data_IF_918431048352
#
_entry.id   IF_918431048352
#
_cell.length_a   1.000
_cell.length_b   1.000
_cell.length_c   1.000
_cell.angle_alpha   90.00
_cell.angle_beta   90.00
_cell.angle_gamma   90.00
#
_symmetry.space_group_name_H-M   'P 1'
#
loop_
_entity.id
_entity.type
_entity.pdbx_description
1 polymer ?
#
# COMPACT_ATOMS: atom_id res chain seq x y z
N UNK A 1 16.14 42.38 2.61
CA UNK A 1 16.79 40.99 2.85
C UNK A 1 16.53 40.46 4.38
N UNK A 2 14.97 39.75 3.91
CA UNK A 2 14.08 39.06 4.81
C UNK A 2 14.62 38.23 5.20
N UNK A 3 14.87 37.44 6.14
CA UNK A 3 15.44 36.06 6.50
C UNK A 3 14.25 35.47 7.51
N UNK A 4 13.77 34.85 6.98
CA UNK A 4 12.39 34.45 7.81
C UNK A 4 13.13 32.82 8.42
N UNK A 5 13.75 33.33 9.48
CA UNK A 5 14.13 31.89 10.20
C UNK A 5 12.60 31.26 10.85
N UNK A 6 11.81 29.88 9.90
CA UNK A 6 11.00 29.29 10.32
C UNK A 6 11.67 28.31 11.47
N UNK A 7 11.13 28.55 12.45
CA UNK A 7 11.41 27.66 13.59
C UNK A 7 10.57 26.23 13.50
N UNK A 8 10.96 25.35 13.03
CA UNK A 8 10.13 24.20 13.01
C UNK A 8 9.45 23.71 14.46
N UNK A 9 8.62 24.06 15.27
CA UNK A 9 8.48 23.13 15.95
C UNK A 9 8.00 22.03 15.87
N UNK A 10 8.62 20.64 16.97
CA UNK A 10 8.69 19.35 16.29
C UNK A 10 7.12 18.77 16.18
N UNK A 11 6.70 18.77 14.90
CA UNK A 11 4.92 18.27 15.07
C UNK A 11 4.96 16.71 16.08
N UNK A 12 4.03 16.41 17.02
CA UNK A 12 4.21 16.10 17.88
C UNK A 12 3.76 14.27 17.02
N UNK A 13 4.72 12.99 17.13
CA UNK A 13 4.58 11.95 16.59
C UNK A 13 3.45 11.39 17.32
N UNK A 14 2.00 11.51 16.33
CA UNK A 14 1.07 10.88 16.23
C UNK A 14 1.41 10.03 15.32
N UNK A 15 1.15 9.33 15.99
CA UNK A 15 1.41 7.07 15.30
C UNK A 15 3.42 6.88 14.97
N UNK A 16 3.41 6.22 16.08
CA UNK A 16 4.96 5.61 15.76
C UNK A 16 4.24 4.47 14.77
N UNK A 17 5.09 4.81 13.38
CA UNK A 17 5.13 3.88 12.83
C UNK A 17 5.27 2.63 13.45
N UNK A 18 4.60 1.32 13.65
CA UNK A 18 5.74 -0.10 14.22
C UNK A 18 6.79 -0.03 13.20
N UNK A 19 7.80 0.03 13.48
CA UNK A 19 9.53 -0.07 13.29
C UNK A 19 9.03 -1.98 13.51
N UNK A 20 8.06 -2.74 12.91
CA UNK A 20 7.66 -4.17 12.81
C UNK A 20 8.43 -4.52 11.75
N UNK A 21 9.39 -5.08 11.73
CA UNK A 21 10.54 -6.31 10.54
C UNK A 21 9.60 -6.78 10.97
N UNK A 22 8.92 -7.45 11.58
CA UNK A 22 8.01 -8.67 11.61
C UNK A 22 6.91 -8.42 10.70
N UNK A 23 6.48 -7.58 10.03
CA UNK A 23 5.54 -7.32 9.33
C UNK A 23 6.16 -7.58 7.57
N UNK A 24 6.26 -8.24 6.50
CA UNK A 24 6.45 -8.36 5.35
C UNK A 24 5.42 -7.70 4.45
N UNK A 25 5.99 -7.35 3.34
CA UNK A 25 5.43 -6.59 1.95
C UNK A 25 6.09 -6.92 0.91
N UNK A 26 5.19 -7.08 -0.13
CA UNK A 26 5.76 -7.52 -1.47
C UNK A 26 6.21 -5.91 -2.10
N UNK A 27 7.43 -5.98 -2.38
CA UNK A 27 7.93 -4.59 -2.81
C UNK A 27 8.99 -4.77 -4.08
N UNK A 28 8.10 -4.45 -5.49
CA UNK A 28 9.67 -5.14 -6.33
C UNK A 28 10.32 -6.07 -7.16
N UNK A 29 9.42 -6.82 -6.68
CA UNK A 29 9.88 -8.43 -6.79
C UNK A 29 9.81 -9.29 -5.70
N UNK A 30 10.07 -8.47 -4.56
CA UNK A 30 10.16 -9.32 -3.28
C UNK A 30 9.55 -9.14 -2.54
N UNK A 31 9.78 -10.53 -1.55
CA UNK A 31 8.96 -10.13 0.21
C UNK A 31 10.32 -9.66 0.84
N UNK A 32 10.01 -8.63 1.73
CA UNK A 32 10.99 -8.00 1.88
C UNK A 32 10.21 -7.52 3.46
N UNK A 33 10.95 -7.20 4.53
CA UNK A 33 10.49 -6.61 5.88
C UNK A 33 9.96 -4.87 4.92
N UNK A 34 8.50 -4.62 5.67
CA UNK A 34 7.80 -3.58 5.69
C UNK A 34 8.91 -2.31 5.97
N UNK A 35 9.55 -2.37 6.81
CA UNK A 35 10.43 -1.09 6.97
C UNK A 35 12.02 -0.71 6.03
N UNK A 36 11.67 -2.07 5.00
CA UNK A 36 12.69 -1.80 3.78
C UNK A 36 12.03 -1.47 2.74
N UNK A 37 10.78 -1.59 2.79
CA UNK A 37 9.61 -0.79 1.65
C UNK A 37 9.99 0.67 1.11
N UNK A 38 11.01 0.88 0.97
CA UNK A 38 10.97 2.88 0.96
C UNK A 38 11.20 3.07 -0.84
N UNK A 39 10.27 3.93 -1.44
CA UNK A 39 10.65 4.52 -2.50
C UNK A 39 11.76 5.92 -2.32
N UNK A 40 12.27 6.21 -3.64
CA UNK A 40 13.05 7.41 -3.54
C UNK A 40 11.82 8.44 -3.45
N UNK A 41 12.64 9.30 -3.21
CA UNK A 41 11.34 10.94 -3.09
C UNK A 41 11.46 11.49 -5.34
N UNK A 42 12.31 11.12 -5.96
CA UNK A 42 12.62 11.08 -7.25
C UNK A 42 11.48 10.30 -8.24
N UNK A 43 10.89 9.64 -7.38
CA UNK A 43 10.05 8.32 -8.00
C UNK A 43 8.82 8.46 -8.78
N UNK A 44 8.33 8.51 -10.34
CA UNK A 44 7.73 9.02 -11.34
C UNK A 44 6.31 8.78 -10.48
N UNK A 45 5.81 8.26 -9.70
CA UNK A 45 4.54 7.79 -9.00
C UNK A 45 4.33 8.25 -7.86
N UNK A 46 5.49 8.54 -7.17
CA UNK A 46 5.80 10.05 -6.11
C UNK A 46 5.30 11.33 -6.70
N UNK A 47 6.09 11.61 -7.60
CA UNK A 47 6.26 13.13 -8.20
C UNK A 47 4.80 13.44 -8.41
N UNK A 48 4.62 12.93 -9.22
CA UNK A 48 2.91 13.02 -10.62
C UNK A 48 2.24 12.47 -10.18
N UNK A 49 2.22 11.16 -9.20
CA UNK A 49 0.66 10.14 -9.04
C UNK A 49 0.41 9.52 -10.03
N UNK A 50 1.26 8.86 -10.25
CA UNK A 50 1.34 7.93 -11.70
C UNK A 50 1.17 7.01 -11.25
N UNK A 51 0.12 6.43 -10.17
CA UNK A 51 -0.36 4.90 -9.56
C UNK A 51 -1.39 5.03 -9.66
N UNK A 52 -1.29 3.64 -9.41
CA UNK A 52 -3.02 2.87 -9.11
C UNK A 52 -3.23 2.34 -7.87
N UNK A 53 -3.88 2.07 -7.00
CA UNK A 53 -4.25 1.26 -5.93
C UNK A 53 -5.46 0.39 -5.52
N UNK A 54 -5.61 -0.72 -5.09
CA UNK A 54 -6.44 -1.46 -4.58
C UNK A 54 -6.21 -1.25 -3.06
N UNK A 55 -7.87 -0.65 -2.49
CA UNK A 55 -7.97 -0.96 -0.92
C UNK A 55 -8.86 -2.91 -0.81
N UNK A 56 -8.42 -3.73 -0.35
CA UNK A 56 -9.13 -4.95 0.10
C UNK A 56 -8.88 -5.46 1.42
N UNK A 57 -9.79 -6.11 1.55
CA UNK A 57 -10.02 -6.42 2.85
C UNK A 57 -10.23 -7.93 3.14
N UNK A 58 -9.71 -8.34 4.28
CA UNK A 58 -9.15 -9.64 4.63
C UNK A 58 -10.02 -9.80 5.89
N UNK A 59 -11.35 -10.93 6.32
CA UNK A 59 -12.10 -10.63 7.48
C UNK A 59 -11.22 -12.33 7.94
N UNK A 60 -10.61 -12.16 9.35
CA UNK A 60 -10.70 -13.50 10.24
C UNK A 60 -11.46 -14.01 10.84
N UNK A 61 -11.69 -15.28 10.65
CA UNK A 61 -12.53 -15.82 11.23
C UNK A 61 -12.11 -17.13 12.24
N UNK A 62 -12.69 -16.68 13.55
CA UNK A 62 -11.65 -17.45 14.98
C UNK A 62 -12.03 -18.77 14.90
N UNK A 63 -13.56 -19.28 14.37
CA UNK A 63 -13.92 -21.14 14.34
C UNK A 63 -13.01 -21.52 13.67
N UNK A 64 -12.64 -20.88 12.46
CA UNK A 64 -11.87 -22.16 11.27
C UNK A 64 -10.75 -21.43 11.48
N UNK A 65 -9.97 -20.43 12.04
CA UNK A 65 -8.85 -20.18 11.97
C UNK A 65 -8.09 -19.71 11.08
N UNK A 66 -8.85 -19.20 10.43
CA UNK A 66 -8.94 -17.90 8.56
C UNK A 66 -9.19 -17.15 8.60
N UNK A 67 -8.08 -16.55 7.25
CA UNK A 67 -8.50 -15.06 6.85
C UNK A 67 -9.05 -15.68 5.25
N UNK A 68 -10.40 -14.80 5.47
CA UNK A 68 -11.10 -15.02 4.29
C UNK A 68 -10.79 -13.20 3.78
N UNK A 69 -10.28 -13.42 2.28
CA UNK A 69 -9.98 -12.58 1.11
C UNK A 69 -11.28 -12.11 0.74
N UNK A 70 -11.93 -10.57 0.35
CA UNK A 70 -13.15 -10.88 0.03
C UNK A 70 -12.92 -9.72 -1.41
N UNK A 71 -13.32 -10.41 -2.83
CA UNK A 71 -13.23 -10.33 -3.93
C UNK A 71 -11.87 -9.53 -4.16
N UNK A 72 -11.17 -10.85 -3.84
CA UNK A 72 -9.47 -10.62 -4.57
C UNK A 72 -9.54 -10.34 -5.92
N UNK A 73 -9.76 -10.96 -6.86
CA UNK A 73 -9.27 -11.00 -8.08
C UNK A 73 -10.92 -10.08 -9.10
N UNK A 74 -11.75 -9.68 -8.36
CA UNK A 74 -12.47 -8.37 -9.22
C UNK A 74 -11.65 -7.16 -8.84
N UNK A 75 -11.36 -7.02 -7.51
CA UNK A 75 -9.98 -5.76 -7.06
C UNK A 75 -8.91 -5.82 -8.29
N UNK A 76 -8.26 -7.31 -8.35
CA UNK A 76 -7.33 -6.93 -9.35
C UNK A 76 -7.22 -7.12 -10.83
N UNK A 77 -8.64 -6.99 -11.35
CA UNK A 77 -9.32 -7.02 -12.92
C UNK A 77 -9.65 -5.68 -12.64
N UNK A 78 -10.26 -4.82 -11.95
CA UNK A 78 -10.43 -3.69 -11.72
C UNK A 78 -8.63 -2.74 -11.91
N UNK A 79 -7.95 -3.13 -10.78
CA UNK A 79 -7.10 -2.18 -10.49
C UNK A 79 -6.06 -2.82 -12.34
N UNK A 80 -6.23 -4.05 -12.90
CA UNK A 80 -5.55 -4.01 -14.26
C UNK A 80 -6.20 -3.01 -15.02
N UNK A 81 -7.80 -2.82 -15.02
CA UNK A 81 -8.06 -1.69 -16.18
C UNK A 81 -7.79 -0.47 -15.91
N UNK A 82 -7.28 -0.11 -14.39
CA UNK A 82 -7.03 1.75 -14.27
C UNK A 82 -5.52 1.63 -14.49
N UNK A 83 -4.89 0.38 -14.35
CA UNK A 83 -3.27 0.65 -15.46
C UNK A 83 -3.33 0.68 -16.74
N UNK A 84 -4.04 0.71 -16.97
CA UNK A 84 -3.97 0.71 -18.57
C UNK A 84 -4.06 2.36 -18.82
N UNK A 85 -4.82 2.90 -17.83
CA UNK A 85 -5.09 4.66 -18.20
C UNK A 85 -3.80 5.21 -18.14
N UNK A 86 -2.89 4.93 -17.17
CA UNK A 86 -2.08 5.03 -16.91
C UNK A 86 -0.27 4.67 -17.68
N UNK A 87 -0.93 3.70 -18.84
CA UNK A 87 0.09 2.86 -19.79
C UNK A 87 1.04 1.63 -18.96
N UNK A 88 0.40 1.86 -17.69
CA UNK A 88 1.11 0.46 -17.22
C UNK A 88 1.10 -0.91 -16.96
N UNK A 89 1.52 -2.01 -17.07
CA UNK A 89 1.42 -3.46 -17.17
C UNK A 89 1.51 -3.55 -15.84
N UNK A 90 0.81 -4.41 -15.49
CA UNK A 90 0.91 -5.14 -13.92
C UNK A 90 2.01 -6.82 -14.12
N UNK A 91 2.80 -6.50 -13.16
CA UNK A 91 3.68 -7.76 -13.61
C UNK A 91 3.33 -9.34 -13.79
N UNK A 92 2.25 -9.42 -13.06
CA UNK A 92 1.32 -10.75 -13.04
C UNK A 92 -0.37 -10.20 -13.54
N UNK A 93 -0.59 -11.86 -14.22
CA UNK A 93 -2.24 -11.41 -14.56
C UNK A 93 -3.17 -11.55 -12.94
N UNK A 94 -3.92 -11.10 -12.98
CA UNK A 94 -5.35 -10.95 -12.01
C UNK A 94 -5.16 -12.31 -11.14
N UNK A 95 -4.97 -13.38 -11.58
CA UNK A 95 -5.33 -14.51 -10.91
C UNK A 95 -3.46 -14.84 -10.20
N UNK A 96 -2.47 -14.43 -11.12
CA UNK A 96 -0.71 -14.48 -9.97
C UNK A 96 -1.35 -13.35 -8.75
N UNK A 97 -1.42 -12.16 -9.45
CA UNK A 97 -1.74 -11.48 -8.14
C UNK A 97 -2.70 -11.66 -6.68
N UNK A 98 -3.42 -12.66 -6.96
CA UNK A 98 -3.94 -12.75 -5.77
C UNK A 98 -3.17 -14.23 -5.42
N UNK A 99 -2.84 -14.94 -6.00
CA UNK A 99 -1.76 -16.19 -5.08
C UNK A 99 -0.62 -15.01 -4.52
N UNK A 100 -0.20 -14.35 -4.93
CA UNK A 100 1.26 -13.53 -4.67
C UNK A 100 0.39 -12.71 -3.15
N UNK A 101 -1.02 -12.42 -3.10
CA UNK A 101 -1.48 -12.05 -2.27
C UNK A 101 -1.70 -12.90 -0.89
N UNK A 102 -2.44 -14.06 -1.51
CA UNK A 102 -2.18 -15.22 -0.15
C UNK A 102 -0.99 -15.52 0.69
N UNK A 103 -0.28 -15.45 -0.34
CA UNK A 103 1.38 -15.51 0.27
C UNK A 103 1.72 -14.48 1.11
N UNK A 104 1.89 -13.36 0.47
CA UNK A 104 2.22 -12.42 1.69
C UNK A 104 1.37 -12.58 3.06
N UNK A 105 -0.22 -12.75 3.13
CA UNK A 105 -0.40 -12.75 4.22
C UNK A 105 -0.40 -13.67 4.70
N UNK A 106 -0.04 -15.33 4.15
CA UNK A 106 0.66 -16.61 5.06
C UNK A 106 1.70 -16.62 5.78
N UNK A 107 2.90 -15.56 5.18
CA UNK A 107 3.98 -14.85 5.84
C UNK A 107 3.49 -13.77 7.12
N UNK A 108 2.85 -12.85 6.81
CA UNK A 108 2.53 -12.04 7.58
C UNK A 108 1.54 -13.03 9.15
N UNK A 109 1.26 -14.10 8.78
CA UNK A 109 0.06 -15.03 9.51
C UNK A 109 -0.47 -13.98 10.79
N UNK A 110 -1.46 -13.16 9.99
CA UNK A 110 -2.64 -12.59 10.40
C UNK A 110 -3.51 -13.29 11.38
N UNK A 111 -3.72 -12.54 12.43
CA UNK A 111 -5.49 -13.59 12.96
C UNK A 111 -6.16 -12.58 13.10
N UNK A 112 -6.54 -11.57 12.81
CA UNK A 112 -7.49 -10.27 12.91
C UNK A 112 -7.50 -9.78 11.06
N UNK A 113 -8.48 -9.24 11.50
CA UNK A 113 -8.78 -8.47 9.76
C UNK A 113 -7.91 -8.09 9.35
N UNK A 114 -7.76 -7.87 8.31
CA UNK A 114 -6.35 -7.30 7.60
C UNK A 114 -6.98 -5.91 6.53
N UNK A 115 -6.21 -5.13 5.98
CA UNK A 115 -6.73 -4.24 5.62
C UNK A 115 -5.40 -4.36 4.25
N UNK A 116 -5.35 -4.82 2.98
CA UNK A 116 -4.36 -5.21 2.26
C UNK A 116 -4.28 -3.75 0.72
N UNK A 117 -3.06 -3.24 0.67
CA UNK A 117 -2.80 -2.34 -0.36
C UNK A 117 -1.98 -2.39 -1.46
N UNK A 118 -2.63 -3.06 -2.52
CA UNK A 118 -1.65 -3.05 -3.32
C UNK A 118 -1.79 -1.74 -4.13
N UNK A 119 -0.38 -1.43 -4.71
CA UNK A 119 -0.25 -0.34 -5.38
C UNK A 119 0.47 -0.48 -6.73
N UNK A 120 0.29 -0.50 -7.69
CA UNK A 120 1.25 -0.20 -8.81
C UNK A 120 1.92 1.29 -9.25
N UNK A 121 2.76 1.31 -9.63
CA UNK A 121 3.43 2.64 -9.51
C UNK A 121 4.58 2.76 -11.01
N UNK A 122 4.38 4.21 -11.45
CA UNK A 122 5.37 4.17 -12.36
C UNK A 122 7.00 4.49 -11.31
N UNK A 123 7.48 3.62 -11.56
CA UNK A 123 9.28 3.49 -10.55
C UNK A 123 10.22 4.56 -10.97
N UNK A 124 10.03 4.75 -12.11
CA UNK A 124 11.38 5.20 -13.01
C UNK A 124 11.38 6.45 -11.92
N UNK A 125 12.95 6.65 -11.83
CA UNK A 125 12.93 8.06 -10.90
C UNK A 125 13.65 9.05 -12.18
N UNK A 126 12.50 10.08 -12.47
CA UNK A 126 12.83 10.72 -13.67
C UNK A 126 11.66 12.35 -13.76
N UNK A 127 12.36 13.50 -13.60
CA UNK A 127 11.17 14.88 -14.08
C UNK A 127 10.84 14.80 -15.75
N UNK A 128 9.39 14.87 -15.56
CA UNK A 128 8.44 14.96 -16.62
C UNK A 128 7.39 14.20 -16.59
N UNK A 129 6.21 14.72 -17.44
CA UNK A 129 4.69 14.12 -17.55
C UNK A 129 4.55 13.08 -18.29
N UNK A 130 6.06 12.43 -18.81
CA UNK A 130 5.48 11.55 -19.92
C UNK A 130 4.80 10.23 -19.13
N UNK A 131 3.73 9.60 -19.88
CA UNK A 131 3.84 8.06 -19.12
C UNK A 131 4.22 7.08 -19.84
N UNK A 132 5.11 6.86 -21.09
CA UNK A 132 5.75 6.11 -21.87
C UNK A 132 6.81 6.00 -21.65
N UNK A 133 7.55 4.95 -21.78
CA UNK A 133 9.01 4.31 -21.36
C UNK A 133 9.31 4.94 -20.16
N UNK A 134 8.81 4.47 -19.15
CA UNK A 134 8.56 4.27 -17.39
C UNK A 134 8.32 3.07 -17.03
N UNK A 135 9.53 2.90 -16.44
CA UNK A 135 9.18 1.23 -16.06
C UNK A 135 8.49 1.55 -14.80
N UNK A 136 7.26 0.55 -14.39
CA UNK A 136 6.60 0.19 -13.73
C UNK A 136 7.21 -0.76 -12.41
N UNK A 137 6.45 -0.95 -10.93
CA UNK A 137 6.75 -1.88 -10.01
C UNK A 137 5.06 -1.91 -9.47
N UNK A 138 5.55 -3.16 -8.46
CA UNK A 138 4.69 -3.48 -7.59
C UNK A 138 5.12 -3.44 -6.56
N UNK A 139 3.95 -2.88 -5.20
CA UNK A 139 4.13 -2.72 -3.66
C UNK A 139 2.99 -3.34 -3.50
N UNK A 140 2.40 -4.56 -2.80
CA UNK A 140 1.22 -4.60 -2.18
C UNK A 140 2.24 -4.92 -0.08
N UNK A 141 1.34 -4.22 0.19
CA UNK A 141 0.99 -3.95 2.08
C UNK A 141 0.52 -4.63 2.69
N UNK A 142 0.26 -4.96 3.49
CA UNK A 142 -0.98 -5.59 4.73
C UNK A 142 -0.80 -4.60 5.92
N UNK A 143 -1.89 -4.18 6.37
CA UNK A 143 -1.96 -3.50 7.53
C UNK A 143 -2.92 -4.19 8.11
N UNK A 144 -2.82 -4.29 9.63
CA UNK A 144 -3.89 -4.01 11.03
C UNK A 144 -5.19 -3.36 10.24
N UNK A 145 -6.34 -3.95 10.26
CA UNK A 145 -7.65 -2.89 9.79
C UNK A 145 -8.30 -1.75 11.13
N UNK A 146 -7.96 -2.48 12.69
CA UNK A 146 -8.57 -1.94 13.69
C UNK A 146 -7.97 -0.81 14.03
N UNK A 147 -7.07 -0.42 13.46
CA UNK A 147 -6.11 1.21 14.37
C UNK A 147 -7.01 2.61 13.35
N UNK A 148 -7.25 2.18 12.04
CA UNK A 148 -7.61 3.53 11.19
C UNK A 148 -8.89 3.61 11.09
N UNK A 149 -9.88 2.57 11.32
CA UNK A 149 -11.11 3.40 11.46
C UNK A 149 -11.66 3.60 12.65
N UNK A 150 -11.32 2.98 14.03
CA UNK A 150 -11.56 3.10 15.47
C UNK A 150 -11.17 4.92 15.86
N UNK A 151 -9.93 5.00 15.54
CA UNK A 151 -9.56 6.66 15.71
C UNK A 151 -10.19 7.92 14.57
N UNK A 152 -10.31 7.29 13.23
CA UNK A 152 -11.22 8.16 12.63
C UNK A 152 -13.04 8.60 13.15
N UNK A 153 -13.83 7.36 13.60
CA UNK A 153 -14.92 7.50 14.40
C UNK A 153 -15.08 7.99 16.07
N UNK A 154 -13.92 7.75 16.48
CA UNK A 154 -13.28 8.13 17.57
C UNK A 154 -13.24 9.52 17.74
N UNK A 155 -12.90 10.05 17.03
CA UNK A 155 -12.91 11.62 16.34
C UNK A 155 -13.78 12.56 15.67
N UNK A 156 -14.44 11.61 15.22
CA UNK A 156 -16.11 12.28 14.82
C UNK A 156 -16.81 12.23 15.47
N UNK A 157 -17.03 11.09 16.70
CA UNK A 157 -17.93 10.97 17.76
C UNK A 157 -17.50 11.93 18.82
N UNK A 158 -16.61 12.43 18.97
CA UNK A 158 -16.51 13.83 19.96
C UNK A 158 -16.40 14.98 19.43
N UNK A 159 -17.66 15.26 18.61
CA UNK A 159 -17.95 16.45 17.51
C UNK A 159 -19.37 16.79 17.43
N UNK A 160 -19.87 15.47 18.33
CA UNK A 160 -21.69 15.81 18.51
C UNK A 160 -21.00 16.41 19.97
#
# INVERSE_FOLDING_TARGET
MLTHKATRSPLPATGARPADDTIVAYFEGEFVPLSQARLPIMTHGFLYGTATFEGIRAYWNEEQEQLYGLKFLEHYKRMWRSAKVLLMKPPLPPEGLVELTVELLRRNGFRQDAYIRPTLYKSTEAIGVRLHNLEENLLIGGLFYVVYLGLVVARLGGLL
#
